data_IF_005464546625
#
_entry.id   IF_005464546625
#
_cell.length_a   1.000
_cell.length_b   1.000
_cell.length_c   1.000
_cell.angle_alpha   90.00
_cell.angle_beta   90.00
_cell.angle_gamma   90.00
#
_symmetry.space_group_name_H-M   'P 1'
#
loop_
_entity.id
_entity.type
_entity.pdbx_description
1 polymer ?
#
# COMPACT_ATOMS: atom_id res chain seq x y z
N UNK A 1 57.85 6.65 -21.35
CA UNK A 1 57.14 6.88 -19.30
C UNK A 1 55.88 7.05 -19.19
N UNK A 2 55.06 6.44 -19.01
CA UNK A 2 53.28 6.93 -18.60
C UNK A 2 53.66 7.30 -17.23
N UNK A 3 53.58 8.96 -16.83
CA UNK A 3 53.38 9.22 -15.98
C UNK A 3 51.65 8.80 -15.26
N UNK A 4 51.55 7.77 -14.10
CA UNK A 4 50.71 7.92 -13.22
C UNK A 4 50.73 8.86 -12.23
N UNK A 5 49.70 9.12 -12.59
CA UNK A 5 49.13 10.43 -11.55
C UNK A 5 48.88 9.66 -10.50
N UNK A 6 49.00 9.64 -9.16
CA UNK A 6 48.33 9.06 -8.37
C UNK A 6 46.97 10.30 -7.84
N UNK A 7 45.93 9.90 -7.21
CA UNK A 7 44.64 10.46 -6.58
C UNK A 7 45.24 11.03 -5.35
N UNK A 8 45.55 12.48 -4.59
CA UNK A 8 45.93 13.03 -4.14
C UNK A 8 45.03 12.35 -2.48
N UNK A 9 45.51 12.39 -1.33
CA UNK A 9 44.25 12.08 -0.13
C UNK A 9 43.70 13.11 0.08
N UNK A 10 43.51 14.55 0.05
CA UNK A 10 43.05 15.88 -0.46
C UNK A 10 41.60 15.85 -0.91
N UNK A 11 41.91 14.98 -2.53
CA UNK A 11 40.52 14.96 -3.69
C UNK A 11 39.91 13.78 -3.01
N UNK A 12 40.30 12.80 -2.31
CA UNK A 12 39.47 12.09 -2.05
C UNK A 12 38.68 12.32 -0.80
N UNK A 13 39.14 13.20 0.12
CA UNK A 13 38.50 13.59 1.09
C UNK A 13 37.33 15.12 0.84
N UNK A 14 37.54 15.78 -0.31
CA UNK A 14 36.45 16.85 -0.82
C UNK A 14 35.45 16.21 -1.26
N UNK A 15 35.40 14.87 -2.65
CA UNK A 15 34.62 13.61 -2.94
C UNK A 15 33.47 13.37 -2.14
N UNK A 16 34.56 12.81 -0.74
CA UNK A 16 32.79 12.28 0.06
C UNK A 16 32.33 13.19 0.88
N UNK A 17 33.37 14.06 1.28
CA UNK A 17 32.15 15.86 2.05
C UNK A 17 31.20 15.66 0.89
N UNK A 18 31.82 16.22 -0.27
CA UNK A 18 30.28 16.45 -0.99
C UNK A 18 29.22 15.17 -1.35
N UNK A 19 29.50 13.94 -1.55
CA UNK A 19 28.43 12.60 -1.34
C UNK A 19 27.98 12.88 0.08
N UNK A 20 28.56 13.21 0.78
CA UNK A 20 27.92 13.50 2.51
C UNK A 20 26.75 14.41 2.19
N UNK A 21 26.90 14.80 2.07
CA UNK A 21 26.43 16.63 1.85
C UNK A 21 24.61 16.01 0.98
N UNK A 22 25.34 15.69 -0.06
CA UNK A 22 24.06 15.36 -1.44
C UNK A 22 23.36 13.98 -0.72
N UNK A 23 23.69 13.25 -0.03
CA UNK A 23 23.03 11.88 0.40
C UNK A 23 21.99 12.57 1.99
N UNK A 24 22.86 12.89 2.87
CA UNK A 24 21.59 14.11 3.92
C UNK A 24 20.34 14.70 3.73
N UNK A 25 20.42 14.98 1.74
CA UNK A 25 19.14 15.34 1.59
C UNK A 25 18.33 14.73 1.10
N UNK A 26 18.47 13.65 0.51
CA UNK A 26 18.17 12.15 -0.03
C UNK A 26 17.57 11.33 0.83
N UNK A 27 18.13 11.18 1.96
CA UNK A 27 17.60 10.30 2.94
C UNK A 27 16.10 10.34 3.21
N UNK A 28 15.89 11.00 3.45
CA UNK A 28 14.36 11.69 4.12
C UNK A 28 13.19 11.45 2.98
N UNK A 29 13.28 11.48 1.74
CA UNK A 29 12.55 11.74 0.21
C UNK A 29 12.31 10.32 0.36
N UNK A 30 13.52 9.16 0.40
CA UNK A 30 12.96 7.62 0.13
C UNK A 30 12.59 7.33 0.92
N UNK A 31 12.58 7.48 2.34
CA UNK A 31 10.82 6.73 3.23
C UNK A 31 9.97 7.10 3.45
N UNK A 32 9.28 8.31 3.00
CA UNK A 32 8.45 9.00 2.52
C UNK A 32 8.11 8.27 1.01
N UNK A 33 8.77 7.73 -0.15
CA UNK A 33 8.05 7.41 -1.09
C UNK A 33 8.22 6.18 -0.92
N UNK A 34 8.80 5.33 -0.03
CA UNK A 34 8.25 3.88 0.25
C UNK A 34 7.22 3.30 1.21
N UNK A 35 6.73 4.29 2.08
CA UNK A 35 5.53 4.91 2.51
C UNK A 35 4.28 4.57 1.69
N UNK A 36 4.30 5.58 0.75
CA UNK A 36 3.70 5.71 -0.49
C UNK A 36 3.16 4.63 -1.55
N UNK A 37 4.22 4.14 -1.67
CA UNK A 37 4.17 2.74 -1.86
C UNK A 37 3.80 1.93 -1.27
N UNK A 38 3.98 1.57 -0.35
CA UNK A 38 2.95 0.73 0.63
C UNK A 38 1.67 0.82 0.63
N UNK A 39 1.39 2.27 1.08
CA UNK A 39 -0.42 2.68 1.23
C UNK A 39 -0.63 2.68 -0.23
N UNK A 40 0.07 2.66 -1.55
CA UNK A 40 -0.10 2.22 -2.84
C UNK A 40 -0.56 0.92 -2.90
N UNK A 41 0.14 -0.32 -2.69
CA UNK A 41 0.04 -1.24 -2.51
C UNK A 41 -1.46 -2.27 -1.81
N UNK A 42 -1.68 -1.45 -0.62
CA UNK A 42 -2.76 -1.68 -0.11
C UNK A 42 -4.25 -1.56 -0.73
N UNK A 43 -3.83 -0.17 -1.52
CA UNK A 43 -5.17 0.89 -2.46
C UNK A 43 -4.70 -0.33 -3.47
N UNK A 44 -3.88 -0.89 -3.91
CA UNK A 44 -4.01 -1.53 -5.34
C UNK A 44 -5.17 -2.83 -5.33
N UNK A 45 -5.31 -3.34 -3.61
CA UNK A 45 -5.30 -4.57 -3.51
C UNK A 45 -6.89 -4.30 -2.81
N UNK A 46 -7.11 -3.47 -2.63
CA UNK A 46 -8.57 -3.04 -2.61
C UNK A 46 -9.28 -2.50 -3.65
N UNK A 47 -8.49 -2.24 -4.57
CA UNK A 47 -9.31 -2.29 -6.09
C UNK A 47 -9.35 -3.47 -6.85
N UNK A 48 -8.73 -4.69 -6.18
CA UNK A 48 -8.70 -6.12 -6.44
C UNK A 48 -10.46 -6.20 -6.00
N UNK A 49 -10.31 -5.89 -4.64
CA UNK A 49 -11.67 -6.48 -3.61
C UNK A 49 -12.72 -5.86 -4.11
N UNK A 50 -12.72 -4.44 -4.81
CA UNK A 50 -13.97 -3.66 -5.11
C UNK A 50 -14.61 -4.57 -6.54
N UNK A 51 -13.03 -5.05 -7.67
CA UNK A 51 -13.57 -5.50 -8.71
C UNK A 51 -14.30 -7.24 -8.65
N UNK A 52 -13.88 -7.35 -7.55
CA UNK A 52 -14.77 -9.06 -7.27
C UNK A 52 -16.36 -8.38 -6.79
N UNK A 53 -15.91 -7.75 -5.55
CA UNK A 53 -17.17 -7.51 -5.17
C UNK A 53 -18.51 -6.81 -6.00
N UNK A 54 -17.81 -5.98 -7.24
CA UNK A 54 -18.56 -6.03 -8.76
C UNK A 54 -19.06 -7.22 -9.04
N UNK A 55 -18.30 -7.86 -9.28
CA UNK A 55 -18.79 -9.49 -9.84
C UNK A 55 -19.53 -10.59 -8.75
N UNK A 56 -19.13 -10.35 -7.44
CA UNK A 56 -20.10 -11.05 -6.82
C UNK A 56 -21.54 -10.94 -6.95
N UNK A 57 -21.70 -9.20 -6.62
CA UNK A 57 -23.26 -8.57 -6.82
C UNK A 57 -24.05 -8.86 -8.12
N UNK A 58 -22.80 -8.87 -9.41
CA UNK A 58 -23.37 -9.38 -10.42
C UNK A 58 -23.89 -11.01 -10.90
N UNK A 59 -23.66 -11.92 -9.52
CA UNK A 59 -24.21 -13.20 -9.13
C UNK A 59 -25.11 -13.08 -8.44
N UNK A 60 -25.00 -12.90 -7.11
CA UNK A 60 -25.60 -12.84 -6.25
C UNK A 60 -27.13 -11.37 -5.53
N UNK A 61 -27.17 -10.48 -6.50
CA UNK A 61 -27.33 -9.25 -6.24
C UNK A 61 -27.58 -8.66 -5.09
N UNK A 62 -26.62 -9.18 -4.51
CA UNK A 62 -25.81 -8.36 -3.15
C UNK A 62 -24.16 -8.31 -3.29
N UNK A 63 -23.66 -7.59 -1.82
CA UNK A 63 -22.51 -7.52 -1.57
C UNK A 63 -21.89 -8.31 -0.56
N UNK A 64 -20.61 -9.11 -0.78
CA UNK A 64 -20.57 -10.07 0.59
C UNK A 64 -19.63 -9.28 1.94
N UNK A 65 -19.90 -9.45 3.00
CA UNK A 65 -18.86 -9.20 3.91
C UNK A 65 -18.00 -10.22 4.48
N UNK A 66 -17.65 -10.94 3.96
CA UNK A 66 -16.78 -12.29 3.89
C UNK A 66 -15.49 -12.41 2.70
N UNK A 67 -14.47 -12.36 3.06
CA UNK A 67 -13.49 -12.38 1.75
C UNK A 67 -13.21 -13.66 1.12
N UNK A 68 -13.77 -14.97 2.28
CA UNK A 68 -14.47 -16.35 1.49
C UNK A 68 -14.70 -16.38 0.31
N UNK A 69 -15.84 -15.52 0.28
CA UNK A 69 -16.98 -15.74 -0.60
C UNK A 69 -16.30 -14.86 -2.08
N UNK A 70 -15.53 -14.36 -1.97
CA UNK A 70 -14.55 -13.68 -3.40
C UNK A 70 -13.25 -14.08 -3.57
N UNK A 71 -13.24 -15.26 -2.71
CA UNK A 71 -12.03 -15.80 -2.75
C UNK A 71 -12.43 -17.38 -3.52
N UNK A 72 -13.94 -17.70 -3.56
CA UNK A 72 -14.24 -18.12 -4.32
C UNK A 72 -15.27 -18.36 -5.43
N UNK A 73 -14.71 -16.55 -5.93
CA UNK A 73 -15.10 -16.69 -7.41
C UNK A 73 -14.27 -17.03 -8.14
N UNK A 74 -15.14 -16.95 -9.68
CA UNK A 74 -13.92 -17.28 -10.91
C UNK A 74 -13.98 -16.25 -11.82
N UNK A 75 -12.62 -15.71 -12.12
CA UNK A 75 -11.91 -15.45 -11.33
C UNK A 75 -11.72 -15.53 -9.99
N UNK A 76 -10.68 -15.79 -9.35
CA UNK A 76 -10.86 -15.85 -7.44
C UNK A 76 -10.05 -14.49 -7.26
N UNK A 77 -10.15 -14.08 -6.06
CA UNK A 77 -9.17 -12.58 -5.81
C UNK A 77 -8.47 -13.42 -5.08
N UNK A 78 -7.13 -12.86 -5.89
CA UNK A 78 -5.49 -13.35 -5.20
C UNK A 78 -5.61 -13.08 -3.60
N UNK A 79 -4.44 -13.78 -3.26
CA UNK A 79 -4.01 -13.66 -2.18
C UNK A 79 -3.70 -12.02 -1.60
N UNK A 80 -4.09 -11.51 -0.74
CA UNK A 80 -3.24 -10.29 -0.24
C UNK A 80 -1.81 -10.11 -0.32
N UNK A 81 -1.03 -9.24 -1.28
CA UNK A 81 0.39 -9.10 -1.14
C UNK A 81 1.39 -9.42 0.19
N UNK A 82 2.39 -9.30 0.31
CA UNK A 82 3.18 -9.48 1.34
C UNK A 82 3.39 -8.03 1.98
N UNK A 83 2.50 -8.14 3.15
CA UNK A 83 2.60 -6.83 4.29
C UNK A 83 1.52 -6.17 4.06
N UNK A 84 0.37 -6.27 3.31
CA UNK A 84 -0.79 -6.16 3.07
C UNK A 84 -1.91 -6.90 4.17
N UNK A 85 -2.37 -6.50 4.83
CA UNK A 85 -3.65 -7.18 5.97
C UNK A 85 -4.91 -6.20 4.77
N UNK A 86 -5.97 -6.90 4.84
CA UNK A 86 -6.82 -6.33 4.63
C UNK A 86 -8.40 -6.88 4.79
N UNK A 87 -9.67 -7.05 5.41
CA UNK A 87 -10.53 -7.19 5.88
C UNK A 87 -12.18 -7.05 4.99
N UNK A 88 -13.00 -7.50 4.99
CA UNK A 88 -14.30 -6.98 4.67
C UNK A 88 -14.90 -6.76 6.50
N UNK A 89 -15.73 -5.80 6.27
CA UNK A 89 -16.30 -5.58 7.74
C UNK A 89 -18.26 -5.75 7.30
N UNK A 90 -18.48 -5.28 5.78
CA UNK A 90 -19.83 -5.71 6.02
C UNK A 90 -20.00 -5.77 4.14
N UNK A 91 -20.84 -6.12 3.91
CA UNK A 91 -21.60 -6.33 2.70
C UNK A 91 -23.03 -6.22 2.71
N UNK A 92 -23.78 -5.96 2.00
CA UNK A 92 -25.60 -5.94 2.20
C UNK A 92 -25.76 -5.18 0.39
N UNK A 93 -27.52 -5.52 0.47
CA UNK A 93 -27.42 -5.30 -1.23
C UNK A 93 -27.55 -4.00 -2.00
N UNK A 94 -27.07 -3.00 -0.77
CA UNK A 94 -27.23 -1.30 -0.85
C UNK A 94 -25.42 -1.21 -0.80
N UNK A 95 -24.33 -1.70 -0.06
CA UNK A 95 -23.17 -1.44 0.43
C UNK A 95 -21.98 -2.57 0.78
N UNK A 96 -20.85 -2.32 0.27
CA UNK A 96 -19.71 -3.27 1.44
C UNK A 96 -18.71 -1.88 1.50
N UNK A 97 -18.16 -2.57 2.70
CA UNK A 97 -16.79 -1.77 3.41
C UNK A 97 -16.07 -2.90 3.76
N UNK A 98 -14.93 -2.81 2.66
CA UNK A 98 -13.38 -3.30 3.14
C UNK A 98 -12.62 -2.26 3.41
N UNK A 99 -12.19 -3.36 4.38
CA UNK A 99 -10.40 -2.21 4.74
C UNK A 99 -9.26 -2.57 4.75
N UNK A 100 -8.27 -2.13 4.22
CA UNK A 100 -6.61 -2.58 4.26
C UNK A 100 -5.50 -1.46 4.59
N UNK A 101 -4.72 -1.99 5.06
CA UNK A 101 -3.25 -1.56 4.77
C UNK A 101 -2.49 -2.39 5.15
N UNK A 102 -0.69 -1.48 4.47
CA UNK A 102 0.34 -2.10 5.05
C UNK A 102 0.77 -2.10 5.73
N UNK A 103 1.72 -2.19 6.43
CA UNK A 103 2.13 -2.61 7.86
C UNK A 103 3.37 -1.60 8.05
N UNK A 104 3.97 -1.41 6.78
CA UNK A 104 5.27 -0.07 6.76
C UNK A 104 4.18 0.97 6.00
N UNK A 105 2.97 1.08 6.44
CA UNK A 105 2.39 2.02 5.78
C UNK A 105 2.08 3.21 6.60
N UNK A 106 0.96 4.12 6.46
CA UNK A 106 0.64 5.00 6.79
C UNK A 106 -0.58 4.94 7.89
N UNK A 107 -1.62 5.22 6.44
CA UNK A 107 -3.05 5.15 7.04
C UNK A 107 -3.62 3.92 6.68
N UNK A 108 -5.06 3.32 7.81
CA UNK A 108 -5.65 2.21 6.92
C UNK A 108 -6.74 3.42 5.43
N UNK A 109 -6.63 2.24 4.27
CA UNK A 109 -7.72 2.60 3.71
C UNK A 109 -8.66 1.49 3.28
N UNK A 110 -10.04 2.35 3.15
CA UNK A 110 -11.02 1.65 2.62
C UNK A 110 -11.64 1.93 1.81
N UNK A 111 -12.05 0.42 1.24
CA UNK A 111 -12.72 0.92 -0.03
C UNK A 111 -14.66 0.58 0.70
N UNK A 112 -15.43 1.32 -0.51
CA UNK A 112 -16.90 1.40 -0.62
C UNK A 112 -17.72 1.49 -2.08
N UNK A 113 -18.49 1.51 -2.13
CA UNK A 113 -19.39 1.56 -3.57
C UNK A 113 -18.84 3.15 -3.74
N UNK A 114 -18.47 3.99 -3.13
CA UNK A 114 -18.03 5.29 -3.88
C UNK A 114 -16.43 5.01 -3.99
N UNK A 115 -15.93 4.61 -3.77
CA UNK A 115 -14.63 4.21 -4.00
C UNK A 115 -13.56 4.08 -2.98
N UNK A 116 -12.17 4.20 -3.31
CA UNK A 116 -10.99 4.26 -2.19
C UNK A 116 -11.13 5.00 -1.35
N UNK A 117 -11.01 5.00 -0.19
CA UNK A 117 -10.73 7.17 0.38
C UNK A 117 -9.08 6.46 1.33
N UNK A 118 -8.32 7.34 2.06
CA UNK A 118 -7.68 6.92 3.10
C UNK A 118 -8.83 7.10 4.57
N UNK A 119 -8.72 6.33 5.72
CA UNK A 119 -9.37 6.71 6.56
C UNK A 119 -8.51 7.58 7.85
N UNK A 120 -9.20 8.04 8.82
CA UNK A 120 -8.35 8.62 9.61
C UNK A 120 -7.45 7.96 10.77
N UNK A 121 -7.35 6.65 10.57
CA UNK A 121 -6.96 5.61 11.43
C UNK A 121 -5.91 5.31 11.05
N UNK A 122 -4.68 5.36 11.55
CA UNK A 122 -3.08 4.99 11.44
C UNK A 122 -3.21 3.32 11.13
N UNK A 123 -2.33 3.45 10.36
CA UNK A 123 -1.71 2.01 9.93
C UNK A 123 -0.83 0.90 11.04
N UNK A 124 -0.74 1.33 12.03
CA UNK A 124 -0.15 1.17 13.26
C UNK A 124 -1.19 0.91 14.08
N UNK A 125 -2.65 1.35 14.19
CA UNK A 125 -3.51 1.27 15.18
C UNK A 125 -4.38 -0.49 14.66
N UNK A 126 -5.09 -0.62 15.48
CA UNK A 126 -6.25 -1.83 15.59
C UNK A 126 -6.97 -2.25 14.18
N UNK A 127 -7.30 -3.09 13.94
CA UNK A 127 -8.57 -2.93 12.57
C UNK A 127 -9.48 -1.71 12.67
N UNK A 128 -9.99 -1.32 11.83
CA UNK A 128 -11.30 -0.91 11.98
C UNK A 128 -12.74 -1.19 12.05
N UNK A 129 -13.56 -1.44 12.57
CA UNK A 129 -15.04 -1.99 12.83
C UNK A 129 -15.87 -1.64 11.95
N UNK A 130 -15.28 -0.17 11.17
CA UNK A 130 -16.69 0.12 10.67
C UNK A 130 -15.80 1.06 9.49
N UNK A 131 -16.23 1.66 8.27
CA UNK A 131 -15.96 2.30 7.25
C UNK A 131 -16.55 4.00 7.72
N UNK A 132 -15.37 4.78 7.79
CA UNK A 132 -15.95 6.14 7.50
C UNK A 132 -16.61 6.77 6.20
#
# INVERSE_FOLDING_TARGET
MRKNKGFTMIELMVVIGILAILMAFLLPRIARAQKSGNDQAAISYLREISQAEAQYRGRTFTYTGNIADLQALEPPLPAAPTGVTAALISGDATGFCAVARHDDGTYWHQATQDGIKPMSVKASAAQPTACE
#
